data_IF_267928940176
#
_entry.id   IF_267928940176
#
_cell.length_a   1.000
_cell.length_b   1.000
_cell.length_c   1.000
_cell.angle_alpha   90.00
_cell.angle_beta   90.00
_cell.angle_gamma   90.00
#
_symmetry.space_group_name_H-M   'P 1'
#
loop_
_entity.id
_entity.type
_entity.pdbx_description
1 polymer ?
#
# COMPACT_ATOMS: atom_id res chain seq x y z
N UNK A 1 31.17 10.64 7.30
CA UNK A 1 30.89 9.01 7.72
C UNK A 1 30.67 8.27 6.21
N UNK A 2 31.61 7.53 6.24
CA UNK A 2 31.31 6.59 4.78
C UNK A 2 30.03 6.29 4.58
N UNK A 3 29.96 6.51 3.35
CA UNK A 3 28.71 5.78 3.01
C UNK A 3 28.45 4.23 3.13
N UNK A 4 28.23 3.75 4.09
CA UNK A 4 28.33 2.24 4.09
C UNK A 4 27.01 1.59 3.16
N UNK A 5 27.71 0.64 2.47
CA UNK A 5 27.44 0.30 1.20
C UNK A 5 26.00 -0.10 1.31
N UNK A 6 25.07 0.27 1.01
CA UNK A 6 23.39 -0.53 0.55
C UNK A 6 23.22 -1.78 0.47
N UNK A 7 24.19 -2.24 -0.18
CA UNK A 7 24.22 -3.79 -0.90
C UNK A 7 25.56 -4.05 0.05
N UNK A 8 25.52 -5.42 0.37
CA UNK A 8 26.44 -6.17 1.04
C UNK A 8 26.81 -7.70 0.43
N UNK A 9 27.72 -7.94 -0.03
CA UNK A 9 28.11 -9.20 -0.49
C UNK A 9 27.54 -10.36 0.28
N UNK A 10 26.87 -11.37 -0.35
CA UNK A 10 26.24 -12.39 0.59
C UNK A 10 27.40 -13.32 1.16
N UNK A 11 28.72 -13.47 0.55
CA UNK A 11 30.22 -14.52 1.10
C UNK A 11 30.77 -13.17 2.10
N UNK A 12 29.79 -12.40 2.58
CA UNK A 12 30.34 -11.64 3.71
C UNK A 12 29.30 -11.95 5.20
N UNK A 13 28.52 -12.98 4.85
CA UNK A 13 27.34 -13.01 5.60
C UNK A 13 27.95 -14.35 6.69
N UNK A 14 28.29 -14.11 7.46
CA UNK A 14 28.89 -15.23 8.50
C UNK A 14 27.87 -16.50 8.74
N UNK A 15 26.69 -15.95 9.15
CA UNK A 15 25.60 -16.48 9.62
C UNK A 15 24.00 -15.63 8.97
N UNK A 16 23.28 -16.65 8.78
CA UNK A 16 21.89 -16.43 8.68
C UNK A 16 21.22 -16.57 9.69
N UNK A 17 20.61 -15.68 10.61
CA UNK A 17 19.97 -15.32 11.68
C UNK A 17 18.72 -15.91 11.71
N UNK A 18 17.67 -15.48 10.39
CA UNK A 18 16.32 -15.90 10.17
C UNK A 18 16.42 -16.69 8.74
N UNK A 19 15.49 -17.22 8.41
CA UNK A 19 15.07 -17.68 6.84
C UNK A 19 14.07 -17.44 7.04
N UNK A 20 13.39 -16.76 5.30
CA UNK A 20 12.01 -16.88 5.04
C UNK A 20 12.28 -16.51 3.66
N UNK A 21 10.63 -16.98 3.25
CA UNK A 21 10.49 -17.28 1.78
C UNK A 21 10.63 -15.60 1.28
N UNK A 22 9.52 -14.26 1.68
CA UNK A 22 9.45 -13.17 1.68
C UNK A 22 9.91 -12.64 3.06
N UNK A 23 10.78 -11.71 2.79
CA UNK A 23 10.99 -10.25 3.68
C UNK A 23 10.30 -9.10 3.34
N UNK A 24 9.14 -8.62 3.90
CA UNK A 24 8.91 -7.23 3.48
C UNK A 24 9.35 -6.25 4.26
N UNK A 25 9.62 -4.86 4.12
CA UNK A 25 10.34 -3.99 5.01
C UNK A 25 9.27 -3.02 4.63
N UNK A 26 8.91 -2.59 6.05
CA UNK A 26 7.99 -1.75 6.18
C UNK A 26 6.42 -2.15 6.01
N UNK A 27 5.45 -1.99 7.43
CA UNK A 27 4.07 -1.94 8.00
C UNK A 27 3.70 -1.12 7.87
N UNK A 28 3.24 -0.44 6.70
CA UNK A 28 2.46 1.02 5.59
C UNK A 28 1.27 -0.25 5.06
N UNK A 29 0.32 0.45 4.14
CA UNK A 29 -0.74 0.08 3.60
C UNK A 29 0.31 -1.24 2.42
N UNK A 30 0.89 -1.37 1.50
CA UNK A 30 1.66 -1.65 0.76
C UNK A 30 2.42 -3.18 1.54
N UNK A 31 3.04 -2.77 2.31
CA UNK A 31 3.85 -4.23 3.39
C UNK A 31 2.55 -4.80 3.76
N UNK A 32 1.60 -4.24 4.45
CA UNK A 32 0.47 -5.14 5.15
C UNK A 32 -0.41 -5.74 3.73
N UNK A 33 -0.38 -5.11 2.93
CA UNK A 33 -0.91 -6.32 1.60
C UNK A 33 -0.02 -7.24 1.71
N UNK A 34 0.96 -6.63 1.04
CA UNK A 34 2.32 -7.47 0.83
C UNK A 34 2.46 -8.75 1.57
N UNK A 35 2.44 -8.71 2.74
CA UNK A 35 2.71 -9.99 3.64
C UNK A 35 1.57 -10.60 4.12
N UNK A 36 0.29 -10.17 3.48
CA UNK A 36 -1.28 -11.14 3.38
C UNK A 36 -1.18 -11.65 2.25
N UNK A 37 -0.94 -10.96 1.01
CA UNK A 37 -1.19 -11.73 -0.18
C UNK A 37 0.03 -13.01 -0.39
N UNK A 38 1.30 -12.95 0.59
CA UNK A 38 2.15 -13.34 0.08
C UNK A 38 1.84 -15.05 1.33
N UNK A 39 1.13 -14.42 2.51
CA UNK A 39 0.90 -15.61 3.24
C UNK A 39 -0.13 -16.23 2.57
N UNK A 40 -0.94 -16.00 1.88
CA UNK A 40 -2.43 -16.67 1.60
C UNK A 40 -1.58 -17.54 0.10
N UNK A 41 -0.74 -16.99 -0.13
CA UNK A 41 0.15 -18.14 -1.57
C UNK A 41 0.87 -19.08 -0.39
N UNK A 42 0.97 -19.04 0.62
CA UNK A 42 1.78 -20.52 1.21
C UNK A 42 2.79 -19.54 1.69
N UNK A 43 3.57 -18.85 1.47
CA UNK A 43 5.11 -18.13 1.65
C UNK A 43 4.99 -18.15 3.03
N UNK A 44 6.46 -18.43 3.71
CA UNK A 44 6.81 -18.22 4.72
C UNK A 44 7.36 -16.44 4.97
N UNK A 45 6.83 -15.23 5.39
CA UNK A 45 6.70 -14.48 5.64
C UNK A 45 7.56 -13.34 7.02
N UNK A 46 8.55 -12.63 6.74
CA UNK A 46 8.77 -11.85 7.80
C UNK A 46 8.52 -10.23 7.30
N UNK A 47 7.94 -9.70 8.26
CA UNK A 47 7.73 -8.38 8.38
C UNK A 47 8.45 -7.90 9.45
N UNK A 48 8.97 -6.73 8.54
CA UNK A 48 9.96 -5.78 9.54
C UNK A 48 9.43 -4.36 9.92
N UNK A 49 9.48 -3.72 10.55
CA UNK A 49 9.23 -2.15 10.45
C UNK A 49 9.45 -1.27 11.69
N UNK A 50 10.16 -0.06 11.18
CA UNK A 50 11.51 0.71 12.23
C UNK A 50 10.73 1.33 13.10
N UNK A 51 9.53 1.82 13.09
CA UNK A 51 8.98 1.92 14.30
C UNK A 51 8.38 1.08 15.18
N UNK A 52 8.20 1.77 16.70
CA UNK A 52 7.47 0.98 17.52
C UNK A 52 5.77 -0.24 17.38
N UNK A 53 5.06 0.94 16.50
CA UNK A 53 3.95 0.51 15.70
C UNK A 53 4.35 0.36 13.55
N UNK A 54 3.49 -0.14 13.57
CA UNK A 54 2.86 -0.15 11.92
C UNK A 54 2.30 0.97 11.55
N UNK A 55 1.78 1.22 10.29
CA UNK A 55 0.92 2.40 9.21
C UNK A 55 1.54 3.22 8.88
N UNK A 56 2.59 4.02 9.18
CA UNK A 56 3.55 4.91 9.14
C UNK A 56 2.84 6.03 8.19
N UNK A 57 2.97 6.55 7.07
CA UNK A 57 1.97 7.47 6.28
C UNK A 57 0.81 7.16 6.11
N UNK A 58 0.79 6.16 6.01
CA UNK A 58 -0.92 5.34 5.26
C UNK A 58 -1.66 5.49 6.74
N UNK A 59 -1.41 5.55 7.78
CA UNK A 59 -2.06 6.01 8.63
C UNK A 59 -1.90 7.54 9.07
N UNK A 60 -1.55 8.06 8.69
CA UNK A 60 -1.59 9.68 8.86
C UNK A 60 -2.15 10.47 8.24
N UNK A 61 -2.51 9.69 6.38
CA UNK A 61 -3.89 9.87 5.46
C UNK A 61 -4.90 10.40 5.78
N UNK A 62 -5.93 10.71 5.02
CA UNK A 62 -7.06 10.94 4.98
C UNK A 62 -8.29 9.74 4.71
N UNK A 63 -6.79 8.32 3.95
CA UNK A 63 -7.34 7.00 4.02
C UNK A 63 -8.71 6.84 3.14
N UNK A 64 -8.65 8.14 2.02
CA UNK A 64 -9.53 7.76 0.66
C UNK A 64 -9.15 6.68 0.00
N UNK A 65 -9.85 5.63 -0.69
CA UNK A 65 -8.77 4.56 -1.65
C UNK A 65 -9.74 5.14 -2.89
N UNK A 66 -9.28 5.00 -3.97
CA UNK A 66 -9.19 5.51 -5.64
C UNK A 66 -9.98 3.95 -5.50
N UNK A 67 -11.28 3.75 -5.85
CA UNK A 67 -12.08 2.16 -6.65
C UNK A 67 -13.51 2.96 -7.20
N UNK A 68 -13.50 2.02 -8.45
CA UNK A 68 -14.65 2.12 -9.04
C UNK A 68 -14.73 1.42 -9.96
N UNK A 69 -15.49 1.18 -10.94
CA UNK A 69 -16.22 0.18 -11.83
C UNK A 69 -17.27 -0.91 -11.48
N UNK A 70 -18.20 0.37 -10.30
CA UNK A 70 -19.52 -0.34 -9.96
C UNK A 70 -19.11 -1.16 -8.73
N UNK A 71 -18.57 -0.70 -7.49
CA UNK A 71 -18.07 -1.26 -6.09
C UNK A 71 -19.92 -1.56 -5.73
N UNK A 72 -19.88 -2.05 -4.69
CA UNK A 72 -21.37 -2.08 -3.59
C UNK A 72 -21.55 -0.61 -3.36
N UNK A 73 -20.64 -0.23 -2.91
CA UNK A 73 -20.73 1.21 -2.36
C UNK A 73 -21.73 2.17 -3.26
N UNK A 74 -20.96 2.48 -4.24
CA UNK A 74 -21.30 3.05 -5.50
C UNK A 74 -22.48 2.20 -5.96
N UNK A 75 -23.09 1.19 -6.45
CA UNK A 75 -24.44 0.70 -6.47
C UNK A 75 -25.83 1.23 -5.32
N UNK A 76 -25.40 1.28 -3.98
CA UNK A 76 -25.91 1.50 -2.94
C UNK A 76 -26.59 2.86 -3.01
N UNK A 77 -25.52 3.79 -3.30
CA UNK A 77 -25.44 5.10 -3.57
C UNK A 77 -26.49 5.56 -4.68
N UNK A 78 -26.79 4.94 -5.44
CA UNK A 78 -27.31 4.95 -7.08
C UNK A 78 -26.43 5.34 -8.04
N UNK A 79 -24.83 5.07 -7.97
CA UNK A 79 -24.12 5.56 -9.09
C UNK A 79 -23.84 4.48 -9.59
N UNK A 80 -24.24 4.85 -11.13
CA UNK A 80 -23.74 3.56 -12.18
C UNK A 80 -21.95 3.74 -12.45
N UNK A 81 -20.60 2.64 -12.13
CA UNK A 81 -19.84 3.31 -12.72
C UNK A 81 -19.35 1.59 -13.71
N UNK A 82 -18.33 1.74 -14.34
CA UNK A 82 -18.01 0.78 -14.73
C UNK A 82 -16.24 0.60 -15.03
N UNK A 83 -15.33 -0.47 -15.33
CA UNK A 83 -13.88 -0.43 -15.44
C UNK A 83 -13.24 0.07 -16.85
N UNK A 84 -14.38 0.12 -17.81
CA UNK A 84 -14.21 1.34 -18.80
C UNK A 84 -14.57 2.67 -18.38
N UNK A 85 -15.21 3.06 -17.76
CA UNK A 85 -15.29 4.89 -17.60
C UNK A 85 -14.75 4.72 -16.40
N UNK A 86 -13.76 3.96 -15.69
CA UNK A 86 -12.92 4.34 -14.90
C UNK A 86 -11.68 4.46 -15.37
N UNK A 87 -11.30 3.80 -16.43
CA UNK A 87 -10.14 3.51 -17.54
C UNK A 87 -9.89 4.97 -18.05
N UNK A 88 -10.94 5.34 -19.39
CA UNK A 88 -11.02 6.64 -19.68
C UNK A 88 -11.01 7.83 -19.24
N UNK A 89 -11.53 8.01 -17.75
CA UNK A 89 -11.07 8.74 -16.79
C UNK A 89 -9.52 9.22 -16.19
N UNK A 90 -9.10 7.39 -16.20
CA UNK A 90 -7.73 8.14 -15.54
C UNK A 90 -7.01 8.06 -16.82
N UNK A 91 -7.01 7.79 -17.53
CA UNK A 91 -6.21 8.07 -18.88
C UNK A 91 -6.30 9.57 -19.64
N UNK A 92 -7.26 10.34 -19.06
CA UNK A 92 -7.28 11.45 -19.21
C UNK A 92 -6.54 12.30 -17.79
N UNK A 93 -7.00 11.44 -16.69
CA UNK A 93 -6.49 12.80 -15.62
C UNK A 93 -4.65 12.39 -15.37
N UNK A 94 -4.05 11.39 -15.92
CA UNK A 94 -2.94 10.59 -15.51
C UNK A 94 -2.10 11.51 -16.54
N UNK A 95 -2.29 12.66 -17.30
CA UNK A 95 -1.28 13.26 -18.06
C UNK A 95 -0.49 12.51 -19.19
N UNK A 96 0.44 13.00 -19.43
CA UNK A 96 1.28 12.31 -20.71
C UNK A 96 2.39 11.02 -20.38
N UNK A 97 2.49 10.93 -18.74
CA UNK A 97 3.31 9.82 -18.77
C UNK A 97 2.81 8.61 -17.92
N UNK A 98 1.20 8.60 -18.47
CA UNK A 98 0.43 7.49 -17.96
C UNK A 98 1.11 6.31 -18.82
N UNK A 99 0.71 4.97 -17.67
CA UNK A 99 1.29 3.65 -18.17
C UNK A 99 -0.30 3.10 -18.37
N UNK A 100 -0.54 3.09 -19.79
CA UNK A 100 -2.20 2.14 -19.94
C UNK A 100 -2.23 1.06 -19.49
N UNK A 101 -1.47 0.31 -19.70
CA UNK A 101 -1.27 -1.24 -19.40
C UNK A 101 -1.88 -1.72 -17.12
N UNK A 102 -0.80 -0.28 -16.60
CA UNK A 102 -1.31 -0.44 -15.18
C UNK A 102 -2.25 0.33 -14.88
N UNK A 103 -3.23 1.30 -15.75
CA UNK A 103 -4.37 1.88 -15.80
C UNK A 103 -5.07 1.32 -16.00
N UNK A 104 -5.31 0.05 -17.13
CA UNK A 104 -6.07 -1.28 -17.44
C UNK A 104 -6.12 -1.77 -15.99
N UNK A 105 -5.17 -2.40 -16.01
CA UNK A 105 -4.90 -3.40 -14.63
C UNK A 105 -5.70 -2.87 -13.11
N UNK A 106 -5.69 -1.92 -13.25
CA UNK A 106 -5.95 -1.37 -11.69
C UNK A 106 -7.27 -0.79 -12.02
N UNK A 107 -8.15 -0.48 -13.04
CA UNK A 107 -9.48 0.00 -13.39
C UNK A 107 -10.33 -1.76 -13.47
N UNK A 108 -9.81 -2.98 -14.10
CA UNK A 108 -10.13 -3.89 -13.66
C UNK A 108 -10.21 -4.49 -12.44
N UNK A 109 -9.27 -4.34 -11.49
CA UNK A 109 -9.40 -4.87 -10.61
C UNK A 109 -9.70 -4.60 -9.44
N UNK A 110 -10.29 -3.12 -9.73
CA UNK A 110 -10.82 -2.45 -8.72
C UNK A 110 -12.08 -2.79 -7.71
N UNK A 111 -12.66 -3.40 -8.39
CA UNK A 111 -13.73 -4.46 -7.34
C UNK A 111 -13.25 -5.12 -6.37
N UNK A 112 -12.56 -6.17 -7.26
CA UNK A 112 -11.59 -6.98 -6.42
C UNK A 112 -11.17 -6.68 -5.45
N UNK A 113 -10.40 -5.45 -5.90
CA UNK A 113 -9.80 -4.39 -4.48
C UNK A 113 -10.73 -4.07 -3.58
N UNK A 114 -11.83 -3.68 -3.54
CA UNK A 114 -12.82 -3.23 -2.67
C UNK A 114 -13.12 -4.58 -1.89
N UNK A 115 -13.81 -5.72 -2.44
CA UNK A 115 -13.94 -6.83 -1.93
C UNK A 115 -12.59 -7.51 -0.87
N UNK A 116 -11.67 -7.41 -1.12
CA UNK A 116 -10.36 -7.61 -0.72
C UNK A 116 -10.07 -6.65 0.65
N UNK A 117 -10.87 -5.72 0.78
CA UNK A 117 -10.57 -4.42 1.96
C UNK A 117 -11.22 -4.81 2.99
N UNK A 118 -12.94 -4.93 2.21
CA UNK A 118 -13.85 -5.73 3.37
C UNK A 118 -13.50 -7.03 3.46
N UNK A 119 -13.00 -7.71 3.38
CA UNK A 119 -12.61 -9.48 3.46
C UNK A 119 -11.45 -9.19 4.62
N UNK A 120 -10.34 -8.23 4.53
CA UNK A 120 -9.53 -7.47 5.69
C UNK A 120 -10.25 -6.79 6.85
N UNK A 121 -11.44 -6.57 6.95
CA UNK A 121 -12.34 -5.80 8.04
C UNK A 121 -12.17 -4.52 7.61
N UNK A 122 -11.82 -4.17 6.79
CA UNK A 122 -12.13 -2.47 6.15
C UNK A 122 -13.80 -2.25 6.44
N UNK A 123 -14.11 -1.43 6.62
CA UNK A 123 -15.70 -1.11 7.08
C UNK A 123 -15.79 0.30 6.20
N UNK A 124 -16.86 -0.08 5.20
CA UNK A 124 -17.35 1.02 4.54
C UNK A 124 -18.54 1.26 4.43
N UNK A 125 -19.40 2.90 4.93
CA UNK A 125 -21.01 2.46 5.11
C UNK A 125 -21.51 3.12 3.81
N UNK A 126 -22.76 3.00 3.10
CA UNK A 126 -22.74 2.86 1.82
C UNK A 126 -23.80 4.06 1.98
N UNK A 127 -23.10 5.94 1.96
CA UNK A 127 -23.86 6.95 2.06
C UNK A 127 -22.87 7.39 1.15
N UNK A 128 -23.11 8.43 0.15
CA UNK A 128 -22.22 9.49 -0.52
C UNK A 128 -22.54 10.84 0.59
N UNK A 129 -20.86 11.28 0.60
CA UNK A 129 -20.81 12.77 0.47
C UNK A 129 -21.06 13.78 -0.37
N UNK A 130 -21.82 14.84 0.06
CA UNK A 130 -22.15 15.56 -1.44
C UNK A 130 -20.78 16.56 -2.27
N UNK A 131 -20.30 16.98 -1.40
CA UNK A 131 -19.17 17.86 -1.03
C UNK A 131 -17.64 17.41 -1.64
N UNK A 132 -16.68 17.79 -2.72
CA UNK A 132 -15.75 17.21 -2.57
C UNK A 132 -14.50 17.15 -1.65
N UNK A 133 -13.96 16.07 -1.03
CA UNK A 133 -13.49 16.03 -0.22
C UNK A 133 -12.10 15.21 0.18
N UNK A 134 -10.74 15.03 0.75
CA UNK A 134 -9.92 14.33 0.55
C UNK A 134 -10.11 13.84 2.26
N UNK A 135 -10.92 14.29 3.05
CA UNK A 135 -11.04 14.03 4.64
C UNK A 135 -12.18 14.42 4.39
N UNK A 136 -13.98 13.58 4.74
CA UNK A 136 -15.00 13.94 4.54
C UNK A 136 -15.44 14.02 6.24
N UNK A 137 -15.56 15.01 6.78
CA UNK A 137 -16.05 15.37 8.06
C UNK A 137 -16.80 14.32 9.08
N UNK A 138 -17.61 13.84 7.73
CA UNK A 138 -18.35 12.48 8.19
C UNK A 138 -17.65 10.93 8.46
N UNK A 139 -18.76 10.09 8.72
CA UNK A 139 -18.11 8.97 8.41
C UNK A 139 -18.64 7.88 6.85
N UNK A 140 -19.22 9.18 5.99
CA UNK A 140 -19.86 8.54 4.52
C UNK A 140 -18.77 7.94 4.28
N UNK A 141 -19.20 6.55 2.89
CA UNK A 141 -18.36 6.06 2.48
C UNK A 141 -17.96 6.18 1.31
N UNK A 142 -18.55 7.05 0.46
CA UNK A 142 -18.16 7.51 -0.71
C UNK A 142 -17.91 8.95 -1.35
N UNK A 143 -17.16 9.79 -1.90
CA UNK A 143 -17.28 10.87 -2.00
C UNK A 143 -16.56 11.19 -3.90
N UNK A 144 -16.62 12.24 -4.22
CA UNK A 144 -15.69 12.93 -5.01
C UNK A 144 -14.52 13.02 -4.61
N UNK A 145 -13.55 12.53 -5.06
CA UNK A 145 -12.10 13.13 -4.57
C UNK A 145 -11.12 13.45 -5.97
N UNK A 146 -11.30 13.29 -6.70
CA UNK A 146 -11.07 13.62 -7.99
C UNK A 146 -11.64 14.86 -9.73
N UNK A 147 -11.24 14.71 -10.31
CA UNK A 147 -12.41 15.62 -11.38
C UNK A 147 -13.36 15.61 -11.92
N UNK A 148 -13.54 14.15 -11.44
CA UNK A 148 -14.47 12.94 -12.47
C UNK A 148 -15.60 14.08 -13.03
N UNK A 149 -16.24 14.76 -12.20
CA UNK A 149 -17.27 15.42 -12.15
C UNK A 149 -17.27 16.81 -12.64
N UNK A 150 -16.04 17.51 -13.62
CA UNK A 150 -15.48 18.28 -13.69
C UNK A 150 -15.29 18.32 -15.12
N UNK A 151 -15.26 19.88 -15.92
CA UNK A 151 -15.08 19.60 -17.58
C UNK A 151 -13.33 19.67 -17.52
N UNK A 152 -13.01 18.95 -18.29
CA UNK A 152 -13.16 18.37 -19.83
C UNK A 152 -13.68 17.14 -19.03
N UNK A 153 -13.47 16.44 -18.13
CA UNK A 153 -13.06 15.15 -17.71
C UNK A 153 -14.78 14.46 -18.04
N UNK A 154 -15.78 14.89 -17.41
CA UNK A 154 -17.01 14.51 -17.40
C UNK A 154 -17.54 14.38 -18.68
N UNK A 155 -16.94 15.20 -20.03
CA UNK A 155 -17.11 14.77 -21.37
C UNK A 155 -16.50 13.37 -22.07
N UNK A 156 -15.47 13.11 -21.23
CA UNK A 156 -14.66 11.84 -21.36
C UNK A 156 -14.73 10.89 -21.07
N UNK A 157 -15.09 10.47 -19.40
CA UNK A 157 -15.63 9.55 -19.14
C UNK A 157 -17.29 9.53 -18.21
N UNK A 158 -17.96 8.47 -17.97
CA UNK A 158 -19.09 9.29 -17.17
C UNK A 158 -18.48 9.53 -15.88
N UNK A 159 -18.98 10.49 -15.47
CA UNK A 159 -19.01 10.63 -13.97
C UNK A 159 -19.31 9.79 -12.81
N UNK A 160 -18.36 9.35 -11.65
CA UNK A 160 -18.90 8.55 -10.48
C UNK A 160 -18.06 8.93 -9.86
N UNK A 161 -18.34 9.15 -8.53
CA UNK A 161 -17.68 9.32 -7.40
C UNK A 161 -17.00 7.69 -7.05
N UNK A 162 -15.42 8.49 -6.95
CA UNK A 162 -14.30 6.72 -6.90
C UNK A 162 -13.88 6.93 -5.81
N UNK A 163 -14.09 7.68 -4.75
CA UNK A 163 -13.52 7.79 -3.33
C UNK A 163 -14.21 7.60 -2.25
N UNK A 164 -13.40 5.33 -2.35
CA UNK A 164 -13.45 5.27 -1.21
C UNK A 164 -13.07 5.20 0.25
N UNK A 165 -14.21 5.92 1.24
CA UNK A 165 -13.56 6.30 2.77
C UNK A 165 -13.96 5.20 3.92
N UNK A 166 -12.84 4.45 4.45
CA UNK A 166 -13.35 3.72 5.55
C UNK A 166 -13.99 4.34 6.54
N UNK A 167 -15.36 3.53 7.45
CA UNK A 167 -16.21 4.63 7.74
C UNK A 167 -15.87 4.73 9.35
N UNK A 168 -15.47 6.32 9.32
CA UNK A 168 -14.73 6.49 10.48
C UNK A 168 -14.67 8.54 9.88
N UNK A 169 -15.34 9.24 10.96
CA UNK A 169 -15.11 10.19 10.60
C UNK A 169 -13.97 11.00 10.56
N UNK A 170 -13.51 11.77 9.22
CA UNK A 170 -12.29 12.52 9.31
C UNK A 170 -10.81 11.75 8.71
N UNK A 171 -10.08 11.66 9.41
CA UNK A 171 -8.76 11.01 8.83
C UNK A 171 -8.96 9.07 9.19
N UNK A 172 -9.07 8.77 8.11
CA UNK A 172 -10.09 6.90 7.90
C UNK A 172 -8.30 6.46 7.49
N UNK A 173 -7.24 6.74 7.38
CA UNK A 173 -6.30 6.07 6.98
C UNK A 173 -5.70 5.33 8.51
N UNK A 174 -5.98 5.75 9.63
CA UNK A 174 -5.73 5.37 10.58
C UNK A 174 -6.61 3.76 10.96
N UNK A 175 -7.91 4.02 10.94
CA UNK A 175 -8.79 2.80 10.38
C UNK A 175 -8.44 1.69 9.99
N UNK A 176 -8.34 2.34 8.60
CA UNK A 176 -7.42 1.58 7.22
C UNK A 176 -6.44 0.44 8.09
N UNK A 177 -4.96 1.26 8.27
CA UNK A 177 -4.16 0.80 8.77
C UNK A 177 -4.56 -0.64 10.33
N UNK A 178 -5.46 -0.02 11.15
CA UNK A 178 -5.85 -0.87 12.00
C UNK A 178 -6.35 -1.92 11.97
N UNK A 179 -7.19 -2.05 10.98
CA UNK A 179 -7.78 -3.24 9.98
C UNK A 179 -6.70 -4.19 9.83
N UNK A 180 -5.97 -3.45 8.41
CA UNK A 180 -4.55 -4.11 8.00
C UNK A 180 -3.59 -4.51 8.79
N UNK A 181 -3.22 -3.96 9.87
CA UNK A 181 -2.15 -4.52 10.95
C UNK A 181 -2.60 -5.71 11.61
N UNK A 182 -3.79 -5.38 12.22
CA UNK A 182 -4.62 -6.53 12.74
C UNK A 182 -5.01 -7.99 11.78
N UNK A 183 -5.50 -8.15 10.77
CA UNK A 183 -4.99 -8.95 9.81
C UNK A 183 -4.03 -9.43 9.58
N UNK A 184 -2.57 -8.67 9.30
CA UNK A 184 -1.74 -9.12 8.94
C UNK A 184 -1.25 -10.17 10.89
N UNK A 185 -1.73 -9.61 11.80
CA UNK A 185 -1.22 -10.06 13.10
C UNK A 185 -1.80 -11.34 13.33
N UNK A 186 -2.98 -11.86 13.26
CA UNK A 186 -3.88 -12.94 12.89
C UNK A 186 -2.93 -14.01 11.62
N UNK A 187 -2.26 -14.00 11.19
CA UNK A 187 -1.31 -14.41 10.11
C UNK A 187 0.06 -15.18 10.76
N UNK A 188 0.60 -16.14 10.19
CA UNK A 188 2.15 -16.46 10.91
C UNK A 188 2.93 -15.61 10.51
N UNK A 189 3.01 -14.38 9.58
CA UNK A 189 3.73 -13.37 9.41
C UNK A 189 4.02 -12.16 10.00
N UNK A 190 4.39 -12.42 11.44
CA UNK A 190 4.84 -11.73 13.02
C UNK A 190 5.53 -10.63 12.46
N UNK A 191 5.24 -8.94 12.53
CA UNK A 191 5.89 -8.36 12.79
C UNK A 191 6.69 -7.86 13.51
N UNK A 192 8.09 -7.52 12.99
CA UNK A 192 9.65 -7.00 14.05
C UNK A 192 9.16 -5.95 14.02
N UNK A 193 8.79 -4.86 15.27
CA UNK A 193 8.76 -3.67 15.51
C UNK A 193 10.43 -3.59 15.54
N UNK A 194 10.27 -2.32 15.82
CA UNK A 194 12.12 -1.09 16.02
C UNK A 194 13.05 -1.87 15.44
N UNK A 195 12.50 -2.42 13.91
CA UNK A 195 13.90 -3.13 13.55
C UNK A 195 13.69 -2.34 11.95
N UNK A 196 15.08 -1.90 11.44
CA UNK A 196 15.29 -1.16 10.26
C UNK A 196 15.92 -2.26 9.32
N UNK A 197 16.05 -1.88 8.06
CA UNK A 197 16.97 -2.65 7.41
C UNK A 197 17.58 -1.37 7.08
N UNK A 198 18.50 -2.23 7.17
CA UNK A 198 20.35 -0.77 7.10
C UNK A 198 21.15 -1.56 5.55
N UNK A 199 21.00 -2.84 5.29
CA UNK A 199 21.55 -3.02 3.82
C UNK A 199 21.08 -4.37 3.39
N UNK A 200 20.88 -4.43 1.91
CA UNK A 200 20.16 -5.40 1.03
C UNK A 200 21.39 -6.22 1.03
N UNK A 201 21.23 -7.73 0.87
CA UNK A 201 21.97 -8.48 0.59
C UNK A 201 22.25 -9.48 -0.64
N UNK A 202 23.28 -9.26 -1.24
CA UNK A 202 23.00 -9.79 -2.77
C UNK A 202 24.19 -10.97 -2.82
N UNK A 203 23.98 -11.86 -3.92
CA UNK A 203 24.64 -12.91 -4.26
C UNK A 203 25.74 -12.70 -5.35
N UNK A 204 26.61 -12.86 -6.07
CA UNK A 204 27.33 -13.41 -6.83
C UNK A 204 27.05 -12.57 -7.97
N UNK A 205 25.72 -13.43 -8.53
CA UNK A 205 24.89 -12.93 -9.48
C UNK A 205 24.03 -11.57 -9.74
N UNK A 206 24.42 -10.60 -8.56
CA UNK A 206 23.72 -9.53 -7.94
C UNK A 206 22.16 -9.55 -7.76
N UNK A 207 21.57 -11.14 -7.26
CA UNK A 207 19.91 -11.29 -6.72
C UNK A 207 20.34 -10.38 -5.67
N UNK A 208 19.18 -9.79 -4.91
CA UNK A 208 18.83 -9.88 -3.82
C UNK A 208 17.93 -11.04 -3.08
N UNK A 209 19.46 -11.63 -2.20
CA UNK A 209 19.05 -12.94 -1.05
C UNK A 209 18.70 -12.96 0.53
N UNK A 210 19.10 -11.88 0.21
CA UNK A 210 18.10 -11.40 2.12
C UNK A 210 18.55 -9.69 2.33
N UNK A 211 19.02 -9.54 3.66
CA UNK A 211 18.86 -8.01 4.18
C UNK A 211 19.45 -8.11 5.72
N UNK A 212 20.08 -6.99 6.07
CA UNK A 212 20.53 -6.80 6.92
C UNK A 212 20.07 -6.02 7.76
N UNK A 213 19.25 -6.37 9.21
CA UNK A 213 18.40 -5.74 9.86
C UNK A 213 19.27 -5.74 11.12
N UNK A 214 18.72 -4.12 12.15
CA UNK A 214 18.96 -3.70 12.97
C UNK A 214 17.88 -3.38 14.09
N UNK A 215 17.97 -4.06 15.29
CA UNK A 215 16.89 -4.20 16.29
C UNK A 215 17.39 -3.64 17.70
N UNK A 216 17.57 -2.25 18.00
CA UNK A 216 18.30 -1.87 19.24
C UNK A 216 19.96 -1.83 19.35
N UNK A 217 20.40 -2.08 18.01
CA UNK A 217 21.66 -1.93 17.87
C UNK A 217 22.33 -3.32 17.82
N UNK A 218 21.83 -4.07 17.89
CA UNK A 218 22.16 -5.93 16.98
C UNK A 218 21.60 -5.38 15.93
N UNK A 219 22.60 -6.22 15.02
CA UNK A 219 22.52 -6.59 13.70
C UNK A 219 22.54 -8.48 13.47
N UNK A 220 21.28 -8.60 12.18
CA UNK A 220 20.58 -9.95 12.33
C UNK A 220 20.39 -10.17 10.66
N UNK A 221 20.99 -11.05 10.41
CA UNK A 221 20.88 -11.42 9.09
C UNK A 221 19.72 -12.30 8.40
N UNK A 222 18.72 -11.92 7.58
CA UNK A 222 17.62 -12.54 7.20
C UNK A 222 18.37 -13.03 6.30
N UNK A 223 17.81 -14.25 5.69
CA UNK A 223 17.54 -15.37 4.09
C UNK A 223 16.36 -14.70 3.54
N UNK A 224 16.02 -14.25 2.25
CA UNK A 224 14.75 -14.36 1.85
C UNK A 224 15.10 -15.53 0.52
N UNK A 225 14.36 -16.50 0.60
CA UNK A 225 14.23 -17.49 -0.29
C UNK A 225 13.97 -17.25 -1.50
N UNK A 226 12.69 -16.41 -1.79
CA UNK A 226 12.19 -15.51 -2.73
C UNK A 226 12.06 -14.53 -3.09
N UNK A 227 12.59 -13.42 -2.09
CA UNK A 227 12.74 -12.09 -2.19
C UNK A 227 12.55 -11.05 -1.23
N UNK A 228 13.64 -9.85 -1.47
CA UNK A 228 12.53 -8.52 -0.66
C UNK A 228 11.77 -7.89 -1.53
N UNK A 229 11.04 -7.46 -0.38
CA UNK A 229 9.73 -6.41 -0.78
C UNK A 229 10.06 -5.22 0.20
N UNK A 230 10.60 -3.99 -1.08
CA UNK A 230 10.85 -2.82 -0.14
C UNK A 230 9.23 -1.61 -0.01
N UNK A 231 8.84 -1.92 1.13
CA UNK A 231 7.46 -0.90 1.08
C UNK A 231 7.81 0.17 2.20
N UNK A 232 9.29 1.05 2.23
CA UNK A 232 9.43 1.78 3.26
C UNK A 232 8.87 3.10 3.42
N UNK A 233 8.22 3.50 2.29
CA UNK A 233 7.47 4.69 1.84
C UNK A 233 8.27 5.02 1.09
N UNK A 234 8.15 6.69 1.22
CA UNK A 234 8.51 7.42 0.33
C UNK A 234 9.97 8.64 0.95
N UNK A 235 10.44 9.18 0.19
CA UNK A 235 11.71 9.58 0.09
C UNK A 235 11.77 11.31 0.67
N UNK A 236 10.48 11.88 0.43
CA UNK A 236 10.28 13.20 1.48
C UNK A 236 10.76 13.53 2.27
N UNK A 237 11.23 12.92 4.09
CA UNK A 237 12.34 13.38 4.82
C UNK A 237 13.66 13.09 4.10
N UNK A 238 14.37 12.55 2.94
CA UNK A 238 15.66 12.60 2.44
C UNK A 238 15.76 14.26 1.65
N UNK A 239 16.68 15.21 2.10
CA UNK A 239 16.44 16.45 1.43
C UNK A 239 16.95 16.33 0.30
N UNK A 240 18.36 15.36 0.16
CA UNK A 240 18.81 15.26 -0.82
C UNK A 240 18.21 14.97 -2.29
N UNK A 241 17.91 13.82 -2.05
CA UNK A 241 16.81 13.06 -3.04
C UNK A 241 15.73 13.98 -3.24
N UNK A 242 15.55 14.73 -2.47
CA UNK A 242 14.41 15.47 -3.08
C UNK A 242 14.49 16.71 -3.48
N UNK A 243 15.85 17.28 -3.86
CA UNK A 243 16.54 18.19 -4.19
C UNK A 243 17.04 17.99 -5.65
N UNK A 244 17.18 16.65 -5.80
CA UNK A 244 17.97 16.21 -7.01
C UNK A 244 16.95 15.97 -8.38
#
# INVERSE_FOLDING_TARGET
MSEASILRPSRNIQRWDVETDVLVVGLGCAGASTALEAVDAGADVVVVERGSAGGGTSASSGGVIYLGGGTPVQKECGFEDSPEEMFKYLMAACGSHRDPAKIRAYADDSVAQYHWLVGHGVPFKAVFYPDYSGEPPTDDGLVYSGNENCYPFNQIAKPAPRGHVPQIPGKAGGLLMEKLIAAVEKTPAKPMYDTRCEALVADDDGQVVGAVLKTFGEERCVRARRGVVLTAGGFIMNRDMVRA
#
